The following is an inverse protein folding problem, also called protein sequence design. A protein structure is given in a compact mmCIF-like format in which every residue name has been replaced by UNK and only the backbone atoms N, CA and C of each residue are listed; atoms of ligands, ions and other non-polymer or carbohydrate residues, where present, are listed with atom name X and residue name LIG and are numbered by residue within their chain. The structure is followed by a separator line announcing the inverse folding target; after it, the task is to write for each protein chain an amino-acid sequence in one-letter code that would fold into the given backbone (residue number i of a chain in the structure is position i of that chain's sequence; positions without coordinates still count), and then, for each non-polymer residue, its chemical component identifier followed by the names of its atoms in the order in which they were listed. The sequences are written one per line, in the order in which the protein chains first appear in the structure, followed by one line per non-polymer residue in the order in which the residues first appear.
data_IF_541094059272
#
_entry.id   IF_541094059272
#
_cell.length_a   1.000
_cell.length_b   1.000
_cell.length_c   1.000
_cell.angle_alpha   90.00
_cell.angle_beta   90.00
_cell.angle_gamma   90.00
#
_symmetry.space_group_name_H-M   'P 1'
#
loop_
_entity.id
_entity.type
_entity.pdbx_description
1 polymer ?
#
# COMPACT_ATOMS: atom_id res chain seq x y z
N UNK A 1 -69.54 11.51 29.40
CA UNK A 1 -68.04 10.71 29.26
C UNK A 1 -67.40 10.78 28.06
N UNK A 2 -68.31 10.95 26.52
CA UNK A 2 -67.23 11.66 25.35
C UNK A 2 -66.64 12.29 25.03
N UNK A 3 -66.70 13.93 25.90
CA UNK A 3 -66.41 15.04 25.69
C UNK A 3 -64.91 14.77 26.30
N UNK A 4 -65.24 14.72 27.68
CA UNK A 4 -63.78 14.44 28.29
C UNK A 4 -62.86 13.60 27.86
N UNK A 5 -62.84 12.48 27.13
CA UNK A 5 -62.00 11.87 26.01
C UNK A 5 -61.62 12.55 25.02
N UNK A 6 -62.14 13.48 24.32
CA UNK A 6 -61.89 14.23 22.93
C UNK A 6 -60.33 15.17 23.68
N UNK A 7 -61.12 16.01 24.89
CA UNK A 7 -60.79 16.98 25.15
C UNK A 7 -59.22 16.30 25.54
N UNK A 8 -59.18 15.10 26.45
CA UNK A 8 -58.11 14.41 26.35
C UNK A 8 -56.87 13.81 25.94
N UNK A 9 -57.90 13.42 24.36
CA UNK A 9 -56.65 13.75 23.11
C UNK A 9 -56.16 14.44 22.80
N UNK A 10 -57.05 15.58 22.47
CA UNK A 10 -56.41 17.60 22.06
C UNK A 10 -55.24 17.75 22.70
N UNK A 11 -55.40 17.58 24.08
CA UNK A 11 -53.87 17.99 24.75
C UNK A 11 -52.91 17.07 24.50
N UNK A 12 -52.90 15.53 24.63
CA UNK A 12 -52.27 14.88 23.98
C UNK A 12 -51.45 15.12 22.57
N UNK A 13 -52.20 15.43 21.55
CA UNK A 13 -51.78 16.15 20.24
C UNK A 13 -50.44 17.12 20.55
N UNK A 14 -51.29 18.15 21.41
CA UNK A 14 -51.00 19.60 21.78
C UNK A 14 -49.41 19.51 22.37
N UNK A 15 -49.45 18.11 23.59
CA UNK A 15 -48.02 18.26 24.21
C UNK A 15 -47.17 17.11 23.18
N UNK A 16 -47.40 16.69 22.23
CA UNK A 16 -46.43 15.57 20.90
C UNK A 16 -46.22 16.85 20.11
N UNK A 17 -46.90 18.24 20.16
CA UNK A 17 -46.60 19.14 18.85
C UNK A 17 -45.39 19.99 19.37
N UNK A 18 -46.05 20.24 20.42
CA UNK A 18 -44.40 21.44 21.64
C UNK A 18 -43.32 20.34 21.85
N UNK A 19 -43.33 18.81 21.42
CA UNK A 19 -42.22 18.29 22.17
C UNK A 19 -41.76 18.19 20.80
N UNK A 20 -42.68 18.09 19.87
CA UNK A 20 -41.60 17.87 18.13
C UNK A 20 -40.70 19.60 17.84
N UNK A 21 -41.27 20.47 18.29
CA UNK A 21 -41.21 21.76 18.28
C UNK A 21 -39.56 22.01 19.13
N UNK A 22 -39.28 21.46 20.25
CA UNK A 22 -38.27 21.65 21.22
C UNK A 22 -37.10 20.52 20.10
N UNK A 23 -37.67 19.35 19.86
CA UNK A 23 -36.78 18.54 19.22
C UNK A 23 -35.92 18.90 18.09
N UNK A 24 -36.80 19.37 17.05
CA UNK A 24 -36.45 20.34 15.95
C UNK A 24 -35.61 21.51 15.90
N UNK A 25 -36.15 21.96 17.13
CA UNK A 25 -35.03 23.65 17.36
C UNK A 25 -33.27 22.71 17.91
N UNK A 26 -33.28 21.24 18.36
CA UNK A 26 -31.59 20.92 19.11
C UNK A 26 -31.44 20.23 17.84
N UNK A 27 -32.32 19.77 17.37
CA UNK A 27 -31.84 19.20 15.81
C UNK A 27 -30.81 20.49 15.09
N UNK A 28 -31.68 21.46 14.65
CA UNK A 28 -31.05 22.54 13.71
C UNK A 28 -29.77 23.04 14.46
N UNK A 29 -29.99 23.26 15.76
CA UNK A 29 -28.73 23.77 16.58
C UNK A 29 -27.46 23.18 16.20
N UNK A 30 -27.87 21.53 16.76
CA UNK A 30 -26.81 20.48 16.45
C UNK A 30 -26.27 20.62 14.93
N UNK A 31 -27.23 20.35 14.29
CA UNK A 31 -26.56 20.65 12.66
C UNK A 31 -25.64 21.84 12.23
N UNK A 32 -26.39 22.89 12.96
CA UNK A 32 -25.22 24.01 12.58
C UNK A 32 -23.79 24.38 12.92
N UNK A 33 -24.13 23.70 14.37
CA UNK A 33 -22.54 23.25 15.01
C UNK A 33 -21.51 22.04 14.34
N UNK A 34 -22.34 21.03 14.02
CA UNK A 34 -21.68 20.20 12.93
C UNK A 34 -20.87 20.75 12.07
N UNK A 35 -21.85 21.66 11.37
CA UNK A 35 -21.38 22.38 9.64
C UNK A 35 -20.63 23.23 10.28
N UNK A 36 -20.58 24.59 11.03
CA UNK A 36 -19.31 25.31 11.53
C UNK A 36 -18.02 24.16 11.84
N UNK A 37 -18.39 23.27 12.33
CA UNK A 37 -17.21 22.11 13.05
C UNK A 37 -16.39 21.46 11.44
N UNK A 38 -17.52 21.05 10.43
CA UNK A 38 -16.77 20.91 9.25
C UNK A 38 -15.96 22.02 8.52
N UNK A 39 -16.50 23.07 8.71
CA UNK A 39 -15.91 24.26 7.77
C UNK A 39 -14.03 24.75 8.31
N UNK A 40 -14.20 24.38 9.79
CA UNK A 40 -13.22 24.62 10.65
C UNK A 40 -11.97 23.72 10.44
N UNK A 41 -12.57 22.41 10.50
CA UNK A 41 -11.42 21.33 9.77
C UNK A 41 -11.10 21.45 8.40
N UNK A 42 -11.85 21.82 7.23
CA UNK A 42 -11.49 22.05 6.04
C UNK A 42 -10.99 23.22 5.84
N UNK A 43 -10.63 24.66 6.55
CA UNK A 43 -9.96 25.32 6.74
C UNK A 43 -8.27 25.01 7.01
N UNK A 44 -8.43 24.12 8.30
CA UNK A 44 -7.30 23.54 8.79
C UNK A 44 -6.31 22.76 8.18
N UNK A 45 -7.41 22.01 7.35
CA UNK A 45 -6.82 21.03 6.05
C UNK A 45 -6.42 21.82 4.82
N UNK A 46 -7.15 22.82 4.47
CA UNK A 46 -5.87 23.69 3.97
C UNK A 46 -4.77 24.61 3.94
N UNK A 47 -4.71 24.76 5.06
CA UNK A 47 -3.95 25.82 5.80
C UNK A 47 -2.61 24.69 6.16
N UNK A 48 -2.97 23.41 6.55
CA UNK A 48 -1.67 22.12 6.19
C UNK A 48 -1.23 21.88 5.17
N UNK A 49 -1.91 21.86 4.19
CA UNK A 49 -1.54 21.64 3.13
C UNK A 49 -0.70 22.74 2.14
N UNK A 50 -1.26 23.88 2.62
CA UNK A 50 -0.30 25.23 1.95
C UNK A 50 0.94 25.60 2.93
N UNK A 51 0.96 24.62 4.27
CA UNK A 51 2.13 24.76 5.04
C UNK A 51 3.21 23.63 4.30
N UNK A 52 2.83 22.61 3.90
CA UNK A 52 2.93 21.24 3.61
C UNK A 52 3.83 21.40 2.24
N UNK A 53 3.20 22.33 1.40
CA UNK A 53 3.81 22.87 -0.30
C UNK A 53 4.63 23.98 0.16
N UNK A 54 5.13 24.43 1.34
CA UNK A 54 6.25 25.31 1.39
C UNK A 54 7.48 24.79 2.66
N UNK A 55 7.23 23.37 2.55
CA UNK A 55 8.51 22.88 3.35
C UNK A 55 9.00 22.21 2.50
N UNK A 56 10.59 22.30 2.59
CA UNK A 56 11.42 21.60 1.51
C UNK A 56 11.15 19.93 1.81
N UNK A 57 11.09 19.56 1.18
CA UNK A 57 11.05 18.12 1.40
C UNK A 57 12.18 17.38 2.37
N UNK A 58 12.17 16.88 3.25
CA UNK A 58 12.93 16.29 3.93
C UNK A 58 13.62 15.25 3.30
N UNK A 59 14.47 14.60 2.87
CA UNK A 59 15.21 13.74 2.14
C UNK A 59 14.45 12.12 2.88
N UNK A 60 13.33 11.58 2.92
CA UNK A 60 12.84 10.46 3.23
C UNK A 60 13.90 9.34 3.33
N UNK A 61 14.54 9.43 3.78
CA UNK A 61 15.55 8.33 4.40
C UNK A 61 14.60 6.96 4.30
N UNK A 62 14.65 6.14 3.21
CA UNK A 62 14.73 5.07 3.00
C UNK A 62 14.41 4.39 4.41
N UNK A 63 13.31 3.61 4.60
CA UNK A 63 13.09 2.83 6.22
C UNK A 63 13.53 1.66 5.55
N UNK A 64 15.09 1.48 5.87
CA UNK A 64 15.63 0.70 5.78
C UNK A 64 14.97 -0.74 6.53
N UNK A 65 14.18 -1.74 5.75
CA UNK A 65 13.30 -2.63 6.20
C UNK A 65 13.93 -4.03 6.72
N UNK A 66 13.51 -5.05 7.67
CA UNK A 66 14.36 -6.36 7.71
C UNK A 66 15.41 -6.81 7.02
N UNK A 67 16.99 -7.02 7.37
CA UNK A 67 17.98 -7.38 6.87
C UNK A 67 17.55 -8.78 6.40
N UNK A 68 17.39 -9.44 4.66
CA UNK A 68 16.69 -10.77 4.77
C UNK A 68 18.55 -10.89 4.35
N UNK A 69 18.59 -12.13 5.21
CA UNK A 69 19.67 -13.06 4.03
C UNK A 69 20.02 -13.13 2.84
N UNK A 70 20.71 -13.27 2.29
CA UNK A 70 21.17 -13.79 0.84
C UNK A 70 21.00 -15.10 0.94
N UNK A 71 21.01 -16.15 -0.24
CA UNK A 71 20.82 -17.40 -0.46
C UNK A 71 22.17 -17.77 -0.11
N UNK A 72 22.37 -19.22 -0.36
CA UNK A 72 23.44 -19.49 0.00
C UNK A 72 24.27 -20.52 -1.77
N UNK A 73 25.47 -20.72 -1.80
CA UNK A 73 26.10 -21.12 -3.41
C UNK A 73 25.46 -22.72 -3.48
N UNK A 74 25.18 -22.84 -4.57
CA UNK A 74 24.13 -24.15 -4.85
C UNK A 74 24.74 -24.89 -6.06
N UNK A 75 25.20 -26.53 -5.80
CA UNK A 75 25.86 -27.23 -6.69
C UNK A 75 25.48 -27.63 -7.51
N UNK A 76 24.52 -27.61 -7.11
CA UNK A 76 23.28 -28.70 -8.03
C UNK A 76 23.15 -29.75 -7.56
N UNK A 77 22.71 -30.15 -6.36
CA UNK A 77 22.36 -31.46 -4.94
C UNK A 77 21.01 -31.63 -5.15
N UNK A 78 20.39 -32.40 -6.00
CA UNK A 78 18.68 -32.55 -5.86
C UNK A 78 18.29 -32.98 -4.51
N UNK A 79 17.01 -32.75 -4.40
CA UNK A 79 15.99 -32.83 -3.19
C UNK A 79 16.45 -31.99 -2.31
N UNK A 80 15.64 -32.58 -1.21
CA UNK A 80 15.70 -31.22 -0.19
C UNK A 80 16.42 -30.23 0.01
N UNK A 81 18.26 -29.75 -0.82
CA UNK A 81 19.01 -28.90 -1.02
C UNK A 81 18.26 -27.99 -1.96
N UNK A 82 17.87 -28.37 -2.97
CA UNK A 82 17.30 -27.56 -4.19
C UNK A 82 16.37 -27.13 -3.62
N UNK A 83 15.08 -27.31 -2.94
CA UNK A 83 14.16 -26.80 -2.16
C UNK A 83 14.85 -25.98 -1.33
N UNK A 84 15.74 -25.47 -0.48
CA UNK A 84 16.51 -24.76 0.38
C UNK A 84 16.02 -24.33 -0.97
N UNK A 85 17.23 -24.15 -1.27
CA UNK A 85 17.86 -22.91 -2.38
C UNK A 85 17.09 -22.00 -3.21
N UNK A 86 15.52 -22.89 -3.54
CA UNK A 86 14.87 -22.18 -4.30
C UNK A 86 14.10 -21.08 -3.01
N UNK A 87 13.37 -21.88 -2.28
CA UNK A 87 13.00 -21.31 -1.11
C UNK A 87 13.91 -19.75 0.06
N UNK A 88 15.21 -19.64 -0.09
CA UNK A 88 15.87 -18.70 -0.43
C UNK A 88 15.83 -17.47 -1.37
N UNK A 89 16.14 -18.18 -2.60
CA UNK A 89 16.29 -17.30 -3.74
C UNK A 89 14.78 -16.74 -3.20
N UNK A 90 13.35 -17.16 -3.25
CA UNK A 90 12.39 -16.26 -3.37
C UNK A 90 11.86 -15.73 -2.01
N UNK A 91 12.43 -15.88 -0.94
CA UNK A 91 11.99 -14.90 0.10
C UNK A 91 13.14 -13.53 -0.42
N UNK A 92 14.26 -13.58 -0.83
CA UNK A 92 14.89 -12.80 -1.06
C UNK A 92 14.87 -11.89 -1.69
N UNK A 93 14.03 -12.34 -3.03
CA UNK A 93 13.26 -11.44 -4.41
C UNK A 93 12.14 -10.89 -3.59
N UNK A 94 11.38 -11.61 -2.61
CA UNK A 94 10.45 -11.24 -2.11
C UNK A 94 10.46 -10.04 -1.59
N UNK A 95 11.52 -10.10 -0.62
CA UNK A 95 11.74 -8.70 0.44
C UNK A 95 12.54 -7.53 -0.62
N UNK A 96 13.08 -7.94 -1.49
CA UNK A 96 13.36 -6.98 -2.54
C UNK A 96 13.08 -6.69 -3.67
N UNK A 97 11.66 -6.81 -4.00
CA UNK A 97 11.02 -7.09 -5.47
C UNK A 97 11.19 -5.46 -6.19
N UNK A 98 11.70 -4.77 -5.46
CA UNK A 98 12.21 -3.28 -6.38
C UNK A 98 13.18 -3.34 -6.95
N UNK A 99 14.10 -4.28 -6.66
CA UNK A 99 15.12 -5.01 -7.35
C UNK A 99 15.25 -5.94 -8.64
N UNK A 100 13.92 -6.44 -8.61
CA UNK A 100 13.47 -7.53 -9.50
C UNK A 100 12.81 -7.40 -10.30
N UNK A 101 12.51 -5.77 -11.42
CA UNK A 101 11.56 -5.18 -11.70
C UNK A 101 11.18 -7.05 -13.30
N UNK A 102 12.09 -7.26 -13.33
CA UNK A 102 12.42 -8.35 -15.03
C UNK A 102 12.72 -9.76 -14.18
N UNK A 103 12.26 -10.59 -15.22
CA UNK A 103 12.62 -12.20 -15.33
C UNK A 103 13.87 -12.36 -15.46
N UNK A 104 14.80 -11.07 -16.24
CA UNK A 104 15.71 -11.48 -16.38
C UNK A 104 16.84 -10.95 -15.49
N UNK A 105 16.46 -10.29 -14.31
CA UNK A 105 16.98 -9.64 -13.06
C UNK A 105 16.72 -11.32 -12.30
N UNK A 106 15.82 -11.64 -12.19
CA UNK A 106 15.77 -12.76 -11.32
C UNK A 106 16.57 -13.87 -12.15
N UNK A 107 16.60 -14.28 -13.35
CA UNK A 107 17.15 -15.05 -13.73
C UNK A 107 19.14 -15.03 -13.79
N UNK A 108 19.70 -13.81 -13.40
CA UNK A 108 21.25 -13.35 -13.89
C UNK A 108 21.31 -13.44 -12.10
N UNK A 109 20.40 -13.43 -10.91
CA UNK A 109 20.48 -13.78 -9.44
C UNK A 109 20.92 -14.53 -9.24
N UNK A 110 19.62 -15.57 -9.94
CA UNK A 110 19.98 -16.87 -9.39
C UNK A 110 20.96 -17.75 -10.03
N UNK A 111 21.32 -17.56 -11.25
CA UNK A 111 22.56 -18.10 -12.02
C UNK A 111 24.00 -17.23 -11.29
N UNK A 112 24.07 -16.21 -10.48
CA UNK A 112 24.76 -15.78 -9.42
C UNK A 112 25.34 -16.67 -8.37
N UNK A 113 24.43 -16.95 -8.02
CA UNK A 113 24.49 -18.26 -6.93
C UNK A 113 24.97 -19.82 -7.06
N UNK A 114 24.93 -20.21 -8.41
CA UNK A 114 25.44 -21.52 -8.62
C UNK A 114 26.87 -21.88 -8.72
N UNK A 115 27.24 -23.09 -8.15
CA UNK A 115 28.45 -23.50 -8.07
C UNK A 115 29.15 -24.64 -8.64
N UNK A 116 29.97 -25.28 -8.77
CA UNK A 116 30.07 -26.22 -9.13
C UNK A 116 29.75 -26.99 -10.40
N UNK A 117 28.78 -28.68 -10.22
CA UNK A 117 27.90 -28.86 -11.61
C UNK A 117 27.33 -28.25 -12.26
N UNK A 118 26.26 -27.72 -11.13
CA UNK A 118 25.34 -26.49 -12.08
C UNK A 118 25.69 -25.38 -12.19
N UNK A 119 26.51 -25.05 -11.87
CA UNK A 119 27.02 -23.26 -12.38
C UNK A 119 27.87 -23.80 -14.18
N UNK A 120 28.59 -24.97 -14.42
CA UNK A 120 28.80 -25.77 -15.56
C UNK A 120 27.30 -26.30 -16.65
N UNK A 121 26.67 -26.66 -15.80
CA UNK A 121 25.63 -26.77 -16.36
C UNK A 121 24.77 -25.87 -16.87
N UNK A 122 24.59 -25.05 -16.31
CA UNK A 122 24.37 -23.40 -16.61
C UNK A 122 24.86 -22.62 -17.84
N UNK A 123 26.15 -22.77 -17.95
CA UNK A 123 27.30 -21.71 -19.00
C UNK A 123 26.29 -21.39 -20.20
N UNK A 124 25.38 -22.21 -20.98
CA UNK A 124 24.91 -22.31 -22.50
C UNK A 124 24.14 -20.99 -21.68
N UNK A 125 22.82 -20.71 -21.04
CA UNK A 125 22.07 -20.34 -20.46
C UNK A 125 22.68 -18.73 -20.10
N UNK A 126 23.75 -18.67 -18.87
CA UNK A 126 24.62 -17.53 -18.72
C UNK A 126 24.96 -16.55 -20.06
N UNK A 127 25.10 -17.32 -20.81
CA UNK A 127 25.60 -16.62 -22.36
C UNK A 127 24.60 -15.94 -22.55
N UNK A 128 23.56 -16.76 -22.74
CA UNK A 128 22.64 -16.08 -23.49
C UNK A 128 21.94 -15.10 -22.56
N UNK A 129 21.73 -14.93 -21.47
CA UNK A 129 21.45 -13.81 -20.71
C UNK A 129 21.95 -12.84 -20.54
N UNK A 130 23.65 -13.40 -20.81
CA UNK A 130 24.30 -11.76 -20.95
C UNK A 130 24.84 -11.29 -21.83
N UNK A 131 24.37 -12.16 -23.59
CA UNK A 131 24.62 -12.05 -24.82
C UNK A 131 23.57 -10.69 -25.26
N UNK A 132 22.69 -10.34 -24.58
CA UNK A 132 21.72 -9.25 -25.13
C UNK A 132 22.60 -7.91 -24.84
N UNK A 133 23.43 -7.55 -25.93
CA UNK A 133 23.75 -6.19 -26.24
C UNK A 133 24.88 -6.42 -27.53
N UNK A 134 24.07 -6.66 -28.15
CA UNK A 134 24.66 -6.38 -29.88
C UNK A 134 24.08 -5.40 -30.96
N UNK A 135 22.40 -5.13 -30.87
CA UNK A 135 22.17 -4.08 -31.53
C UNK A 135 21.91 -2.83 -31.41
N UNK A 136 23.22 -2.24 -30.86
CA UNK A 136 23.03 -0.87 -30.96
C UNK A 136 24.69 -0.51 -31.12
N UNK A 137 25.29 -0.93 -32.59
CA UNK A 137 25.98 -0.12 -33.33
C UNK A 137 26.01 -0.77 -34.22
N UNK A 138 25.63 -0.58 -35.93
CA UNK A 138 26.04 -0.30 -37.19
C UNK A 138 25.34 0.57 -37.60
N UNK A 139 26.38 2.03 -37.57
CA UNK A 139 26.17 3.16 -37.81
C UNK A 139 27.38 3.26 -38.88
N UNK A 140 26.94 4.07 -40.35
CA UNK A 140 28.19 4.15 -41.73
C UNK A 140 27.86 2.87 -42.89
N UNK A 141 27.71 2.98 -43.79
CA UNK A 141 27.59 4.07 -44.45
C UNK A 141 25.81 4.40 -45.12
#
# INVERSE_FOLDING_TARGET
MEIDKKDSKLAGVQAQLTELMAVVKEERKVRKEAEERLDRREAQLEKALKTADNQPPAPASPAKGPKIGIPDKFDGTRGAKAEVFINQVNLYVLANGHLFETDRAIMVFVLSYLTGPASSWAQPWMKKVMSVSLWVTNLSI
#
